data_IF_912338338255
#
_entry.id   IF_912338338255
#
_cell.length_a   1.000
_cell.length_b   1.000
_cell.length_c   1.000
_cell.angle_alpha   90.00
_cell.angle_beta   90.00
_cell.angle_gamma   90.00
#
_symmetry.space_group_name_H-M   'P 1'
#
loop_
_entity.id
_entity.type
_entity.pdbx_description
1 polymer ?
#
# COMPACT_ATOMS: atom_id res chain seq x y z
N UNK A 1 32.78 41.12 -40.63
CA UNK A 1 31.29 41.42 -40.59
C UNK A 1 30.67 40.07 -40.50
N UNK A 2 29.83 39.22 -39.74
CA UNK A 2 29.74 37.29 -39.84
C UNK A 2 28.31 37.98 -40.61
N UNK A 3 28.52 37.31 -42.46
CA UNK A 3 27.07 37.43 -42.93
C UNK A 3 26.28 36.30 -42.17
N UNK A 4 24.73 36.72 -41.95
CA UNK A 4 23.55 36.31 -41.28
C UNK A 4 23.39 34.93 -42.53
N UNK A 5 23.34 34.08 -42.73
CA UNK A 5 23.42 32.88 -43.37
C UNK A 5 21.56 33.12 -43.43
N UNK A 6 21.29 33.27 -44.48
CA UNK A 6 19.87 33.29 -44.97
C UNK A 6 19.08 32.51 -45.40
N UNK A 7 18.63 31.27 -43.91
CA UNK A 7 17.55 29.82 -43.93
C UNK A 7 16.77 29.86 -45.18
N UNK A 8 16.74 28.88 -46.22
CA UNK A 8 16.05 28.79 -47.15
C UNK A 8 14.69 28.18 -46.56
N UNK A 9 13.43 28.70 -46.99
CA UNK A 9 11.96 28.34 -46.69
C UNK A 9 11.90 27.01 -46.47
N UNK A 10 12.14 25.85 -47.20
CA UNK A 10 12.22 24.52 -47.35
C UNK A 10 13.01 24.18 -45.90
N UNK A 11 14.43 24.62 -45.81
CA UNK A 11 15.22 24.00 -44.63
C UNK A 11 14.51 24.15 -43.20
N UNK A 12 13.96 25.59 -42.83
CA UNK A 12 13.24 26.24 -42.22
C UNK A 12 12.19 25.10 -42.16
N UNK A 13 11.42 25.03 -42.66
CA UNK A 13 10.28 23.77 -42.60
C UNK A 13 10.69 22.52 -42.26
N UNK A 14 11.95 21.93 -42.48
CA UNK A 14 12.30 20.78 -42.21
C UNK A 14 12.56 20.63 -40.65
N UNK A 15 13.22 21.48 -40.52
CA UNK A 15 14.03 21.82 -38.74
C UNK A 15 12.60 22.14 -37.85
N UNK A 16 11.59 22.74 -38.55
CA UNK A 16 10.30 22.77 -38.06
C UNK A 16 9.73 21.64 -37.53
N UNK A 17 9.96 20.79 -39.02
CA UNK A 17 9.17 19.60 -38.54
C UNK A 17 9.88 18.20 -37.63
N UNK A 18 11.44 18.39 -37.40
CA UNK A 18 11.84 17.81 -36.62
C UNK A 18 11.76 18.12 -35.14
N UNK A 19 11.67 19.62 -34.87
CA UNK A 19 11.39 19.74 -33.50
C UNK A 19 9.75 20.19 -33.23
N UNK A 20 9.23 19.56 -34.29
CA UNK A 20 7.49 19.06 -33.75
C UNK A 20 7.66 17.62 -33.28
N UNK A 21 7.78 16.81 -34.03
CA UNK A 21 8.27 15.22 -33.66
C UNK A 21 9.41 15.07 -32.47
N UNK A 22 10.11 16.03 -32.06
CA UNK A 22 11.43 16.06 -30.85
C UNK A 22 10.04 16.22 -29.60
N UNK A 23 9.43 17.37 -30.06
CA UNK A 23 8.20 17.57 -28.78
C UNK A 23 7.02 17.19 -28.39
N UNK A 24 6.82 15.97 -29.90
CA UNK A 24 5.90 14.81 -29.27
C UNK A 24 6.31 13.73 -28.87
N UNK A 25 7.68 13.20 -29.29
CA UNK A 25 8.44 11.92 -28.34
C UNK A 25 8.63 12.89 -26.91
N UNK A 26 9.36 14.22 -26.64
CA UNK A 26 9.20 14.46 -25.44
C UNK A 26 7.62 14.46 -24.56
N UNK A 27 6.51 14.82 -24.96
CA UNK A 27 5.31 14.64 -24.37
C UNK A 27 5.06 13.18 -24.03
N UNK A 28 5.19 12.70 -25.15
CA UNK A 28 4.92 11.08 -24.95
C UNK A 28 5.81 10.11 -23.79
N UNK A 29 7.33 10.77 -23.62
CA UNK A 29 8.23 9.90 -22.60
C UNK A 29 7.49 11.06 -21.41
N UNK A 30 6.72 11.27 -21.18
CA UNK A 30 6.19 12.59 -19.76
C UNK A 30 4.96 11.80 -19.30
N UNK A 31 4.16 11.43 -20.56
CA UNK A 31 2.83 10.87 -20.06
C UNK A 31 3.40 9.54 -19.71
N UNK A 32 4.18 8.45 -20.28
CA UNK A 32 4.34 7.45 -19.82
C UNK A 32 5.05 7.12 -18.50
N UNK A 33 5.43 8.06 -17.91
CA UNK A 33 6.21 8.30 -16.95
C UNK A 33 4.91 8.37 -15.59
N UNK A 34 3.93 9.92 -16.31
CA UNK A 34 3.34 10.24 -15.55
C UNK A 34 2.40 8.91 -15.05
N UNK A 35 2.03 8.31 -16.03
CA UNK A 35 1.35 6.91 -15.92
C UNK A 35 1.97 5.88 -15.37
N UNK A 36 3.24 5.83 -15.06
CA UNK A 36 4.02 4.62 -14.29
C UNK A 36 3.98 5.18 -12.68
N UNK A 37 3.61 6.50 -12.33
CA UNK A 37 4.34 6.73 -11.27
C UNK A 37 2.90 6.79 -9.88
N UNK A 38 2.13 5.73 -10.30
CA UNK A 38 1.61 5.99 -9.33
C UNK A 38 0.65 4.57 -8.42
N UNK A 39 1.80 3.89 -8.40
CA UNK A 39 1.22 2.36 -8.08
C UNK A 39 2.69 2.02 -7.30
N UNK A 40 2.48 1.66 -6.01
CA UNK A 40 3.39 1.39 -4.78
C UNK A 40 2.93 0.29 -3.70
N UNK A 41 2.44 -0.95 -4.23
CA UNK A 41 2.30 -2.33 -3.97
C UNK A 41 3.82 -2.74 -2.96
N UNK A 42 3.35 -2.69 -1.61
CA UNK A 42 4.24 -3.50 -1.11
C UNK A 42 3.66 -4.76 -0.06
N UNK A 43 4.05 -6.11 -0.86
CA UNK A 43 3.66 -7.37 0.08
C UNK A 43 4.98 -8.31 0.62
N UNK A 44 4.65 -7.73 1.96
CA UNK A 44 5.78 -8.26 2.49
C UNK A 44 5.39 -9.28 3.82
N UNK A 45 5.45 -10.97 3.46
CA UNK A 45 5.68 -11.99 3.93
C UNK A 45 6.52 -12.53 5.22
N UNK A 46 6.70 -12.44 6.27
CA UNK A 46 7.73 -12.89 7.64
C UNK A 46 7.16 -13.64 7.80
N UNK A 47 8.27 -14.95 7.63
CA UNK A 47 7.86 -16.60 7.95
C UNK A 47 9.41 -16.86 8.94
N UNK A 48 10.21 -15.78 9.05
CA UNK A 48 11.18 -16.41 10.08
C UNK A 48 11.73 -15.02 10.78
N UNK A 49 12.24 -15.07 11.77
CA UNK A 49 13.16 -13.97 12.03
C UNK A 49 11.88 -12.51 12.86
N UNK A 50 12.05 -11.52 12.28
CA UNK A 50 11.79 -10.52 13.48
C UNK A 50 11.07 -9.25 12.50
N UNK A 51 9.88 -8.72 12.56
CA UNK A 51 9.44 -7.28 12.13
C UNK A 51 7.86 -6.51 12.56
N UNK A 52 7.90 -5.52 12.24
CA UNK A 52 6.88 -4.66 12.83
C UNK A 52 6.58 -4.65 14.09
N UNK A 53 7.58 -4.59 15.29
CA UNK A 53 8.29 -5.04 16.58
C UNK A 53 7.78 -6.76 17.31
N UNK A 54 7.57 -7.30 16.26
CA UNK A 54 6.93 -8.50 16.75
C UNK A 54 8.45 -10.23 16.01
N UNK A 55 8.27 -10.86 16.79
CA UNK A 55 9.40 -12.22 16.15
C UNK A 55 8.69 -13.17 16.01
N UNK A 56 9.10 -13.56 14.87
CA UNK A 56 8.10 -15.41 14.85
C UNK A 56 8.64 -15.98 15.50
N UNK A 57 7.54 -16.77 16.52
CA UNK A 57 7.58 -17.49 17.65
C UNK A 57 7.00 -16.33 19.02
N UNK A 58 6.95 -15.29 18.99
CA UNK A 58 6.44 -14.33 19.75
C UNK A 58 5.57 -14.98 20.61
N UNK A 59 4.68 -14.93 21.82
CA UNK A 59 3.31 -15.41 22.58
C UNK A 59 2.45 -14.04 21.65
N UNK A 60 1.68 -15.25 21.81
CA UNK A 60 -0.01 -14.32 21.86
C UNK A 60 -0.06 -12.67 22.40
N UNK A 61 0.22 -13.16 24.32
CA UNK A 61 0.70 -12.33 24.76
C UNK A 61 1.63 -10.67 24.69
N UNK A 62 2.71 -11.67 24.11
CA UNK A 62 3.68 -10.93 23.65
C UNK A 62 3.03 -9.68 22.32
N UNK A 63 2.53 -10.25 21.39
CA UNK A 63 1.38 -9.55 20.42
C UNK A 63 0.11 -8.54 20.87
N UNK A 64 -0.71 -8.78 21.85
CA UNK A 64 -1.07 -8.05 22.56
C UNK A 64 -0.40 -7.03 23.22
N UNK A 65 0.39 -7.07 24.13
CA UNK A 65 1.26 -6.12 24.78
C UNK A 65 2.23 -4.83 23.45
N UNK A 66 2.47 -5.42 22.85
CA UNK A 66 2.51 -4.76 21.04
C UNK A 66 1.58 -3.81 20.99
N UNK A 67 0.52 -4.29 20.15
CA UNK A 67 -0.96 -3.95 19.94
C UNK A 67 -0.93 -2.84 21.08
N UNK A 68 -1.10 -2.80 21.79
CA UNK A 68 -2.03 -1.80 23.05
C UNK A 68 -1.22 -0.18 22.56
N UNK A 69 0.19 -0.12 22.43
CA UNK A 69 0.85 0.82 21.85
C UNK A 69 0.95 1.22 21.31
N UNK A 70 -0.10 0.53 20.10
CA UNK A 70 -0.22 0.94 18.66
C UNK A 70 -1.58 2.42 18.50
N UNK A 71 -2.27 2.52 18.98
CA UNK A 71 -3.66 3.62 19.44
C UNK A 71 -2.37 5.24 19.53
N UNK A 72 -1.64 4.90 20.54
CA UNK A 72 -0.73 6.53 20.03
C UNK A 72 0.28 6.53 19.54
N UNK A 73 0.69 5.69 18.52
CA UNK A 73 1.39 6.14 17.58
C UNK A 73 0.74 6.12 15.94
N UNK A 74 -0.75 5.27 16.09
CA UNK A 74 -1.55 5.67 15.03
C UNK A 74 -2.81 5.94 15.55
N UNK A 75 -3.39 6.79 15.96
CA UNK A 75 -4.57 6.76 16.56
C UNK A 75 -5.95 6.25 15.57
N UNK A 76 -5.83 6.47 14.44
CA UNK A 76 -6.83 6.18 13.32
C UNK A 76 -6.73 4.69 13.27
N UNK A 77 -5.76 3.63 13.61
CA UNK A 77 -6.02 2.55 13.79
C UNK A 77 -6.79 1.83 13.56
N UNK A 78 -7.40 0.89 13.13
CA UNK A 78 -8.45 -0.01 13.69
C UNK A 78 -8.11 -1.87 13.89
N UNK A 79 -8.28 -2.45 14.88
CA UNK A 79 -8.06 -3.82 15.27
C UNK A 79 -9.17 -4.36 14.98
N UNK A 80 -9.17 -5.56 14.37
CA UNK A 80 -10.40 -6.60 13.66
C UNK A 80 -9.24 -7.51 14.19
N UNK A 81 -9.98 -8.74 14.26
CA UNK A 81 -10.22 -9.96 14.43
C UNK A 81 -10.94 -10.87 13.19
N UNK A 82 -10.16 -12.28 13.36
CA UNK A 82 -11.35 -13.24 12.25
C UNK A 82 -10.90 -14.64 13.41
N UNK A 83 -12.14 -15.49 13.09
CA UNK A 83 -12.43 -16.59 13.52
C UNK A 83 -12.21 -17.31 12.34
N UNK A 84 -12.15 -18.61 12.44
CA UNK A 84 -11.59 -19.24 10.68
C UNK A 84 -12.87 -19.71 10.43
N UNK A 85 -12.90 -18.95 9.23
CA UNK A 85 -14.12 -18.97 8.06
C UNK A 85 -15.13 -18.17 8.08
N UNK A 86 -14.74 -16.76 9.10
CA UNK A 86 -15.56 -16.10 9.05
C UNK A 86 -15.13 -14.37 8.61
N UNK A 87 -15.35 -13.40 8.22
CA UNK A 87 -14.87 -12.52 8.34
C UNK A 87 -14.35 -11.33 8.86
N UNK A 88 -13.54 -10.19 8.72
CA UNK A 88 -13.27 -9.92 10.21
C UNK A 88 -14.30 -8.99 10.83
N UNK A 89 -14.14 -9.15 12.16
CA UNK A 89 -14.97 -7.77 12.81
C UNK A 89 -14.25 -6.71 13.52
N UNK A 90 -14.35 -5.81 13.45
CA UNK A 90 -13.89 -5.28 14.44
C UNK A 90 -13.53 -4.83 15.88
N UNK A 91 -12.84 -4.41 16.36
CA UNK A 91 -12.57 -4.72 17.64
C UNK A 91 -12.33 -3.03 18.64
N UNK A 92 -12.83 -2.89 19.79
CA UNK A 92 -12.01 -1.54 20.36
C UNK A 92 -11.18 -2.18 20.76
N UNK A 93 -9.93 -1.08 20.93
CA UNK A 93 -8.43 -1.69 21.57
C UNK A 93 -8.72 -1.23 23.52
N UNK A 94 -9.67 -0.91 23.76
CA UNK A 94 -10.18 -1.36 25.24
C UNK A 94 -10.39 -2.53 25.38
N UNK A 95 -10.85 -3.10 24.01
CA UNK A 95 -11.42 -5.17 24.31
C UNK A 95 -10.37 -6.04 23.97
N UNK A 96 -9.35 -5.22 23.18
CA UNK A 96 -8.25 -6.11 22.67
C UNK A 96 -8.20 -7.54 23.56
N UNK A 97 -8.02 -7.56 24.90
CA UNK A 97 -7.88 -8.66 25.78
C UNK A 97 -9.15 -9.75 26.01
N UNK A 98 -9.61 -9.38 25.13
CA UNK A 98 -11.29 -10.49 24.81
C UNK A 98 -11.15 -11.82 23.45
N UNK A 99 -9.78 -11.22 22.90
CA UNK A 99 -9.32 -11.59 21.77
C UNK A 99 -8.67 -12.98 21.85
N UNK A 100 -8.87 -13.99 21.57
CA UNK A 100 -8.38 -15.39 21.59
C UNK A 100 -7.24 -15.56 20.93
N UNK A 101 -5.96 -16.68 21.26
CA UNK A 101 -4.79 -17.05 20.32
C UNK A 101 -5.06 -18.14 19.32
N UNK A 102 -6.22 -18.52 19.36
CA UNK A 102 -7.50 -19.55 17.99
C UNK A 102 -8.26 -18.02 17.16
N UNK A 103 -7.79 -17.16 17.42
CA UNK A 103 -8.39 -15.84 16.27
C UNK A 103 -7.07 -15.17 15.29
N UNK A 104 -7.32 -15.27 14.51
CA UNK A 104 -6.52 -14.16 13.45
C UNK A 104 -6.20 -12.75 13.57
N UNK A 105 -5.50 -11.56 13.57
CA UNK A 105 -5.27 -10.49 14.07
C UNK A 105 -4.79 -9.93 13.03
N UNK A 106 -5.87 -8.77 12.73
CA UNK A 106 -5.46 -7.96 11.34
C UNK A 106 -5.60 -6.33 12.09
N UNK A 107 -4.59 -6.00 11.56
CA UNK A 107 -4.24 -4.65 12.32
C UNK A 107 -4.57 -3.69 11.00
N UNK A 108 -5.34 -2.63 10.84
CA UNK A 108 -5.40 -1.73 9.60
C UNK A 108 -4.83 -0.15 10.39
N UNK A 109 -3.90 0.48 9.81
CA UNK A 109 -3.43 1.72 10.00
C UNK A 109 -3.74 2.56 9.42
N UNK A 110 -4.14 1.93 8.04
CA UNK A 110 -4.97 3.41 7.64
C UNK A 110 -5.85 2.57 6.14
N UNK A 111 -7.01 3.64 6.36
CA UNK A 111 -8.45 3.27 4.88
C UNK A 111 -8.34 3.97 3.99
N UNK A 112 -7.56 5.56 4.06
CA UNK A 112 -8.09 6.20 2.79
C UNK A 112 -8.06 5.65 1.61
N UNK A 113 -8.86 6.63 0.72
CA UNK A 113 -9.03 6.15 -0.11
C UNK A 113 -8.27 6.47 -1.71
N UNK A 114 -6.93 6.16 -1.12
CA UNK A 114 -5.53 6.12 -1.70
C UNK A 114 -4.70 5.34 -1.46
N UNK A 115 -4.87 4.98 0.10
CA UNK A 115 -3.78 4.28 0.68
C UNK A 115 -4.45 3.00 1.55
N UNK A 116 -3.71 1.55 1.61
CA UNK A 116 -4.82 0.95 2.01
C UNK A 116 -3.10 0.50 2.90
N UNK A 117 -3.07 0.29 4.23
CA UNK A 117 -1.63 -0.49 5.08
C UNK A 117 -2.08 -1.20 6.08
N UNK A 118 -1.87 -2.59 6.13
CA UNK A 118 -2.36 -3.50 6.92
C UNK A 118 -1.24 -4.64 7.13
N UNK A 119 -1.57 -5.22 8.50
CA UNK A 119 -0.68 -6.19 9.21
C UNK A 119 -1.31 -7.38 9.61
N UNK A 120 -1.13 -8.57 9.04
CA UNK A 120 -2.05 -9.78 9.57
C UNK A 120 -1.22 -10.44 9.96
N UNK A 121 -1.54 -11.36 11.25
CA UNK A 121 -0.79 -11.94 12.14
C UNK A 121 -1.58 -13.16 12.08
N UNK A 122 -1.12 -14.34 11.75
CA UNK A 122 -0.97 -15.53 11.87
C UNK A 122 -0.48 -16.62 13.01
N UNK A 123 -0.97 -17.27 14.14
CA UNK A 123 -0.62 -17.87 14.76
C UNK A 123 -1.08 -19.29 14.67
N UNK A 124 0.04 -20.13 15.29
CA UNK A 124 0.04 -21.59 15.21
C UNK A 124 0.42 -22.07 16.95
N UNK A 125 0.00 -22.90 17.90
CA UNK A 125 0.26 -22.99 19.00
C UNK A 125 0.35 -21.69 19.45
N UNK A 126 -0.49 -20.71 20.44
CA UNK A 126 -0.09 -19.80 20.78
C UNK A 126 0.83 -18.62 20.42
N UNK A 127 1.63 -18.99 19.15
CA UNK A 127 2.76 -18.38 18.38
C UNK A 127 2.67 -17.92 17.31
N UNK A 128 3.28 -16.54 17.03
CA UNK A 128 3.40 -15.96 15.80
C UNK A 128 3.69 -17.06 14.92
N UNK A 129 3.15 -17.73 14.13
CA UNK A 129 3.87 -18.49 13.00
C UNK A 129 3.53 -17.41 11.28
N UNK A 130 3.29 -16.56 11.17
CA UNK A 130 3.34 -15.97 10.14
C UNK A 130 3.06 -14.40 10.36
N UNK A 131 3.49 -13.19 9.61
CA UNK A 131 3.18 -12.25 9.61
C UNK A 131 3.04 -11.50 8.12
N UNK A 132 2.12 -10.59 7.54
CA UNK A 132 1.92 -10.04 6.68
C UNK A 132 1.67 -9.13 6.40
N UNK A 133 2.49 -8.03 6.09
CA UNK A 133 2.38 -6.68 5.96
C UNK A 133 2.07 -6.45 4.32
N UNK A 134 0.78 -6.28 4.08
CA UNK A 134 0.64 -5.13 2.55
C UNK A 134 -0.10 -4.18 2.53
N UNK A 135 0.97 -2.78 1.83
CA UNK A 135 0.37 -2.18 1.46
C UNK A 135 0.78 -1.32 0.47
N UNK A 136 -0.86 -0.52 0.06
CA UNK A 136 -1.41 -0.12 -1.64
C UNK A 136 -1.19 1.24 -1.35
N UNK A 137 -0.62 2.20 -1.88
CA UNK A 137 -1.26 3.59 -2.28
C UNK A 137 -1.00 3.50 -4.30
N UNK A 138 -2.88 3.79 -4.28
CA UNK A 138 -3.72 3.96 -5.69
C UNK A 138 -3.55 5.60 -5.70
N UNK A 139 -2.53 6.08 -6.50
CA UNK A 139 -3.07 7.93 -6.80
C UNK A 139 -3.62 7.91 -8.48
N UNK A 140 -4.23 6.79 -8.39
CA UNK A 140 -5.05 6.86 -9.95
C UNK A 140 -6.98 6.15 -9.49
N UNK A 141 -7.39 6.67 -10.01
CA UNK A 141 -8.99 6.25 -10.21
C UNK A 141 -9.39 5.11 -10.45
N UNK A 142 -8.76 4.52 -11.53
CA UNK A 142 -9.02 2.85 -11.87
C UNK A 142 -8.35 1.65 -10.52
N UNK A 143 -7.24 2.32 -10.50
CA UNK A 143 -6.56 1.54 -8.95
C UNK A 143 -7.14 1.31 -7.51
N UNK A 144 -8.13 2.68 -7.44
CA UNK A 144 -8.99 3.24 -6.20
C UNK A 144 -9.88 1.94 -6.15
N UNK A 145 -10.55 1.38 -7.12
CA UNK A 145 -11.31 0.38 -7.07
C UNK A 145 -11.00 -0.72 -6.87
N UNK A 146 -9.74 -1.08 -6.90
CA UNK A 146 -9.02 -2.47 -6.78
C UNK A 146 -8.83 -2.35 -5.17
N UNK A 147 -8.21 -1.27 -4.56
CA UNK A 147 -8.46 -1.03 -3.29
C UNK A 147 -9.61 -1.00 -2.17
N UNK A 148 -10.54 -0.52 -2.73
CA UNK A 148 -12.52 -0.78 -2.77
C UNK A 148 -12.21 -2.41 -2.47
N UNK A 149 -12.17 -2.94 -3.69
CA UNK A 149 -12.29 -4.54 -3.41
C UNK A 149 -11.60 -4.96 -2.55
N UNK A 150 -10.40 -4.83 -2.34
CA UNK A 150 -9.69 -5.61 -1.29
C UNK A 150 -9.91 -4.94 0.24
N UNK A 151 -10.19 -3.78 0.42
CA UNK A 151 -11.09 -3.02 1.28
C UNK A 151 -12.42 -4.04 1.53
N UNK A 152 -12.93 -4.30 0.30
CA UNK A 152 -14.33 -4.69 0.62
C UNK A 152 -14.34 -6.50 1.18
N UNK A 153 -13.06 -6.92 0.58
CA UNK A 153 -13.33 -8.53 0.84
C UNK A 153 -12.55 -8.78 2.06
N UNK A 154 -11.54 -7.63 2.40
CA UNK A 154 -11.40 -7.90 4.48
C UNK A 154 -12.26 -7.11 5.48
N UNK A 155 -13.71 -6.90 4.81
CA UNK A 155 -14.76 -6.49 5.60
C UNK A 155 -14.11 -4.82 6.01
N UNK A 156 -13.39 -4.09 5.73
CA UNK A 156 -13.66 -2.40 5.86
C UNK A 156 -14.52 -1.98 5.39
N UNK A 157 -15.01 -2.15 4.09
CA UNK A 157 -15.58 -1.21 3.33
C UNK A 157 -17.03 -1.71 4.01
N UNK A 158 -17.81 -0.66 5.21
CA UNK A 158 -18.96 -0.71 5.87
C UNK A 158 -19.95 0.18 5.54
#
# INVERSE_FOLDING_TARGET
MKGAAILKKKDLLKIFKFFLILLFICIFIVLIIIGKCKYEEIDQRITEGSGYGLSIGSTFSDVINVLKKVPEKYPNATLHYYKEGNNSVPISWDSINQISPSDGLFLVYDTHSNYLDFLDISFNDDKVSEMNRIKFCALNTEYKASHRCIASLLGLDG
#
